data_IF_841476637159
#
_entry.id   IF_841476637159
#
_cell.length_a   1.000
_cell.length_b   1.000
_cell.length_c   1.000
_cell.angle_alpha   90.00
_cell.angle_beta   90.00
_cell.angle_gamma   90.00
#
_symmetry.space_group_name_H-M   'P 1'
#
loop_
_entity.id
_entity.type
_entity.pdbx_description
1 polymer ?
#
# COMPACT_ATOMS: atom_id res chain seq x y z
N UNK A 1 -33.52 -59.27 22.47
CA UNK A 1 -33.86 -58.08 22.21
C UNK A 1 -33.00 -56.75 22.90
N UNK A 2 -32.05 -56.73 22.18
CA UNK A 2 -31.12 -55.65 22.39
C UNK A 2 -31.57 -54.25 21.43
N UNK A 3 -31.18 -53.65 22.43
CA UNK A 3 -31.72 -51.95 22.84
C UNK A 3 -30.51 -51.41 21.76
N UNK A 4 -30.60 -51.09 20.45
CA UNK A 4 -29.52 -50.52 19.91
C UNK A 4 -29.96 -48.87 20.33
N UNK A 5 -28.79 -48.30 21.00
CA UNK A 5 -28.94 -47.58 21.38
C UNK A 5 -28.30 -46.41 19.96
N UNK A 6 -28.65 -45.77 19.14
CA UNK A 6 -28.33 -44.59 18.46
C UNK A 6 -27.65 -43.94 18.84
N UNK A 7 -26.14 -43.73 18.74
CA UNK A 7 -25.70 -42.79 19.30
C UNK A 7 -25.08 -41.64 18.43
N UNK A 8 -26.85 -41.17 18.69
CA UNK A 8 -26.96 -39.38 18.12
C UNK A 8 -25.55 -38.76 18.58
N UNK A 9 -24.40 -38.41 17.11
CA UNK A 9 -23.24 -37.45 17.84
C UNK A 9 -23.56 -36.54 16.90
N UNK A 10 -23.88 -35.80 17.83
CA UNK A 10 -24.16 -34.07 17.60
C UNK A 10 -23.26 -33.78 16.45
N UNK A 11 -24.08 -33.60 15.01
CA UNK A 11 -22.74 -32.78 13.89
C UNK A 11 -22.38 -31.84 14.14
N UNK A 12 -21.29 -31.50 15.10
CA UNK A 12 -20.65 -29.91 15.49
C UNK A 12 -20.76 -29.58 13.59
N UNK A 13 -21.40 -28.67 13.20
CA UNK A 13 -21.92 -28.01 11.73
C UNK A 13 -20.67 -27.15 12.07
N UNK A 14 -19.66 -27.44 11.26
CA UNK A 14 -18.04 -26.73 10.59
C UNK A 14 -18.56 -25.32 9.89
N UNK A 15 -17.62 -24.20 10.24
CA UNK A 15 -18.23 -23.31 9.93
C UNK A 15 -17.43 -23.16 7.88
N UNK A 16 -18.34 -22.98 7.58
CA UNK A 16 -18.40 -23.13 5.90
C UNK A 16 -17.18 -22.37 5.37
N UNK A 17 -15.99 -22.47 5.84
CA UNK A 17 -14.91 -21.68 5.93
C UNK A 17 -14.23 -21.53 4.22
N UNK A 18 -14.24 -22.98 3.26
CA UNK A 18 -13.65 -23.79 2.32
C UNK A 18 -14.78 -23.43 1.48
N UNK A 19 -15.94 -23.55 1.43
CA UNK A 19 -17.38 -22.79 0.75
C UNK A 19 -17.08 -21.10 0.27
N UNK A 20 -17.12 -20.66 1.46
CA UNK A 20 -16.45 -19.08 1.46
C UNK A 20 -15.61 -18.79 0.39
N UNK A 21 -14.02 -19.43 0.81
CA UNK A 21 -13.14 -19.53 -0.20
C UNK A 21 -13.07 -19.79 -1.95
N UNK A 22 -14.27 -20.66 -2.06
CA UNK A 22 -14.43 -20.91 -3.51
C UNK A 22 -15.46 -19.96 -4.20
N UNK A 23 -16.50 -19.33 -3.21
CA UNK A 23 -16.78 -18.56 -3.32
C UNK A 23 -16.34 -17.20 -4.12
N UNK A 24 -15.09 -16.83 -3.51
CA UNK A 24 -14.63 -15.57 -3.38
C UNK A 24 -13.73 -15.92 -4.73
N UNK A 25 -13.26 -17.58 -4.64
CA UNK A 25 -12.69 -17.09 -6.07
C UNK A 25 -13.43 -17.52 -7.53
N UNK A 26 -14.70 -18.22 -7.11
CA UNK A 26 -15.29 -17.60 -8.64
C UNK A 26 -15.89 -16.23 -8.67
N UNK A 27 -16.01 -15.47 -7.77
CA UNK A 27 -16.55 -14.38 -7.64
C UNK A 27 -15.44 -13.52 -8.33
N UNK A 28 -14.46 -13.31 -7.79
CA UNK A 28 -13.27 -12.91 -8.86
C UNK A 28 -13.15 -13.37 -10.09
N UNK A 29 -13.43 -14.80 -10.06
CA UNK A 29 -12.98 -15.14 -11.90
C UNK A 29 -14.01 -14.24 -12.33
N UNK A 30 -14.98 -14.24 -11.96
CA UNK A 30 -16.59 -13.47 -12.49
C UNK A 30 -16.09 -11.87 -13.02
N UNK A 31 -15.97 -11.43 -12.04
CA UNK A 31 -15.21 -9.71 -11.95
C UNK A 31 -13.88 -9.69 -13.19
N UNK A 32 -12.92 -10.16 -13.15
CA UNK A 32 -12.33 -10.24 -14.10
C UNK A 32 -12.88 -10.41 -15.61
N UNK A 33 -13.80 -11.94 -15.57
CA UNK A 33 -14.09 -11.96 -17.31
C UNK A 33 -14.57 -11.16 -17.80
N UNK A 34 -15.73 -10.66 -16.60
CA UNK A 34 -16.83 -9.21 -17.12
C UNK A 34 -17.01 -8.46 -16.74
N UNK A 35 -15.75 -7.41 -16.68
CA UNK A 35 -15.57 -6.19 -15.93
C UNK A 35 -16.70 -5.17 -16.33
N UNK A 36 -17.71 -4.87 -17.14
CA UNK A 36 -18.12 -4.21 -17.76
C UNK A 36 -19.83 -4.78 -17.11
N UNK A 37 -20.13 -6.05 -16.94
CA UNK A 37 -21.40 -6.55 -16.56
C UNK A 37 -21.98 -5.74 -15.35
N UNK A 38 -21.38 -5.24 -14.44
CA UNK A 38 -21.69 -4.79 -13.24
C UNK A 38 -21.60 -3.45 -13.15
N UNK A 39 -23.08 -3.27 -12.25
CA UNK A 39 -23.31 -2.01 -12.40
C UNK A 39 -22.41 -1.04 -11.00
N UNK A 40 -22.25 0.15 -11.06
CA UNK A 40 -21.48 0.69 -10.47
C UNK A 40 -22.31 0.35 -9.22
N UNK A 41 -23.14 0.72 -8.70
CA UNK A 41 -23.98 -0.16 -7.07
C UNK A 41 -23.68 -1.26 -7.02
N UNK A 42 -23.35 -2.24 -7.80
CA UNK A 42 -23.60 -3.52 -7.31
C UNK A 42 -22.03 -3.52 -6.93
N UNK A 43 -20.82 -2.94 -7.46
CA UNK A 43 -19.25 -2.80 -7.13
C UNK A 43 -19.21 -2.11 -5.88
N UNK A 44 -19.76 -0.95 -5.72
CA UNK A 44 -19.83 -0.34 -4.06
C UNK A 44 -20.09 -1.38 -3.27
N UNK A 45 -21.85 -1.98 -3.38
CA UNK A 45 -21.93 -3.31 -2.64
C UNK A 45 -20.82 -4.96 -2.10
N UNK A 46 -20.37 -4.86 -3.50
CA UNK A 46 -19.46 -6.34 -3.40
C UNK A 46 -18.25 -5.61 -2.23
N UNK A 47 -17.65 -4.52 -2.27
CA UNK A 47 -16.61 -3.76 -1.53
C UNK A 47 -16.88 -3.87 -0.23
N UNK A 48 -18.62 -3.29 -0.21
CA UNK A 48 -19.11 -3.43 1.37
C UNK A 48 -19.11 -4.63 2.22
N UNK A 49 -19.54 -5.95 1.21
CA UNK A 49 -19.57 -7.06 1.44
C UNK A 49 -17.92 -7.71 2.01
N UNK A 50 -17.63 -7.50 0.96
CA UNK A 50 -16.03 -7.91 0.92
C UNK A 50 -15.10 -7.32 2.33
N UNK A 51 -15.45 -5.86 2.56
CA UNK A 51 -14.94 -5.59 4.09
C UNK A 51 -15.45 -5.83 4.67
N UNK A 52 -16.74 -6.33 5.16
CA UNK A 52 -17.74 -6.95 6.23
C UNK A 52 -16.85 -8.51 5.84
N UNK A 53 -17.23 -9.23 5.20
CA UNK A 53 -16.31 -10.57 5.60
C UNK A 53 -14.84 -10.55 5.94
N UNK A 54 -14.19 -9.68 5.55
CA UNK A 54 -13.18 -9.46 6.47
C UNK A 54 -12.80 -8.99 7.67
N UNK A 55 -13.85 -8.80 8.19
CA UNK A 55 -13.68 -8.23 9.67
C UNK A 55 -14.16 -9.73 10.71
N UNK A 56 -14.74 -10.82 9.51
CA UNK A 56 -14.68 -12.13 10.52
C UNK A 56 -13.64 -12.42 10.63
N UNK A 57 -13.02 -12.96 12.13
CA UNK A 57 -12.06 -13.52 12.71
C UNK A 57 -11.73 -14.65 12.07
N UNK A 58 -13.16 -15.21 11.88
CA UNK A 58 -13.24 -16.97 11.37
C UNK A 58 -12.65 -16.73 10.09
N UNK A 59 -13.02 -16.22 8.81
CA UNK A 59 -12.36 -16.32 7.78
C UNK A 59 -10.62 -15.57 7.40
N UNK A 60 -10.02 -15.66 8.24
CA UNK A 60 -8.67 -15.01 8.47
C UNK A 60 -8.04 -15.88 8.00
N UNK A 61 -8.00 -17.05 7.69
CA UNK A 61 -7.28 -17.91 6.49
C UNK A 61 -7.47 -17.85 5.48
N UNK A 62 -8.80 -16.83 4.81
CA UNK A 62 -8.82 -17.15 3.36
C UNK A 62 -9.23 -15.49 2.74
N UNK A 63 -8.03 -14.50 3.64
CA UNK A 63 -7.83 -13.14 3.74
C UNK A 63 -7.23 -12.49 2.33
N UNK A 64 -6.47 -13.72 1.82
CA UNK A 64 -5.91 -13.79 0.65
C UNK A 64 -6.93 -13.13 -0.55
N UNK A 65 -7.92 -14.63 -0.43
CA UNK A 65 -8.69 -14.42 -1.51
C UNK A 65 -9.39 -13.61 -0.99
N UNK A 66 -10.00 -13.14 0.03
CA UNK A 66 -10.22 -11.47 0.13
C UNK A 66 -9.89 -10.34 -0.45
N UNK A 67 -9.06 -10.30 -0.52
CA UNK A 67 -7.68 -9.03 -0.92
C UNK A 67 -7.91 -9.56 -2.15
N UNK A 68 -8.02 -10.53 -2.95
CA UNK A 68 -7.98 -10.74 -4.36
C UNK A 68 -9.10 -10.00 -5.19
N UNK A 69 -10.15 -10.44 -4.44
CA UNK A 69 -11.83 -10.21 -5.01
C UNK A 69 -11.92 -8.90 -4.74
N UNK A 70 -11.00 -8.03 -3.75
CA UNK A 70 -11.58 -6.50 -3.25
C UNK A 70 -10.70 -6.20 -4.99
N UNK A 71 -9.59 -6.89 -5.44
CA UNK A 71 -8.61 -6.11 -6.31
C UNK A 71 -9.46 -6.50 -7.67
N UNK A 72 -10.08 -7.45 -8.17
CA UNK A 72 -10.94 -7.53 -8.76
C UNK A 72 -12.01 -6.97 -9.00
N UNK A 73 -12.80 -6.37 -7.60
CA UNK A 73 -13.87 -5.83 -7.59
C UNK A 73 -13.30 -4.43 -8.12
N UNK A 74 -12.41 -3.34 -7.77
CA UNK A 74 -11.99 -2.36 -7.97
C UNK A 74 -11.60 -1.88 -9.30
N UNK A 75 -10.69 -3.06 -10.01
CA UNK A 75 -10.27 -3.17 -11.33
C UNK A 75 -11.60 -3.36 -12.45
N UNK A 76 -13.28 -3.29 -11.74
CA UNK A 76 -14.17 -3.11 -12.41
C UNK A 76 -14.79 -1.51 -12.66
N UNK A 77 -14.12 -0.72 -11.92
CA UNK A 77 -14.19 0.61 -12.24
C UNK A 77 -13.53 1.33 -13.17
N UNK A 78 -13.80 1.96 -13.95
CA UNK A 78 -13.38 2.82 -15.11
C UNK A 78 -12.54 4.01 -14.91
N UNK A 79 -11.27 4.18 -15.60
CA UNK A 79 -11.04 5.67 -14.94
C UNK A 79 -11.83 6.97 -15.19
N UNK A 80 -12.17 6.76 -15.75
CA UNK A 80 -13.18 8.73 -15.48
C UNK A 80 -14.31 8.36 -14.41
N UNK A 81 -14.90 7.06 -13.89
CA UNK A 81 -15.28 7.33 -13.02
C UNK A 81 -14.51 6.65 -11.75
N UNK A 82 -13.43 6.19 -11.58
CA UNK A 82 -12.54 6.33 -10.33
C UNK A 82 -12.80 7.44 -9.28
N UNK A 83 -12.40 8.87 -10.05
CA UNK A 83 -12.12 10.14 -9.02
C UNK A 83 -13.48 10.31 -7.87
N UNK A 84 -14.96 9.75 -8.48
CA UNK A 84 -15.83 10.15 -7.91
C UNK A 84 -16.09 8.88 -6.98
N UNK A 85 -15.81 7.57 -7.80
CA UNK A 85 -16.03 6.72 -7.13
C UNK A 85 -15.31 6.37 -5.80
N UNK A 86 -13.55 6.78 -5.66
CA UNK A 86 -12.70 6.47 -4.81
C UNK A 86 -13.37 7.28 -3.24
N UNK A 87 -14.21 8.31 -3.32
CA UNK A 87 -14.73 9.40 -2.44
C UNK A 87 -15.56 8.62 -1.75
N UNK A 88 -16.63 8.25 -2.34
CA UNK A 88 -17.43 7.34 -1.93
C UNK A 88 -17.41 6.34 -1.47
N UNK A 89 -16.54 5.73 -1.74
CA UNK A 89 -16.05 4.32 -1.32
C UNK A 89 -14.89 4.60 0.46
N UNK A 90 -14.29 5.91 0.42
CA UNK A 90 -14.15 6.51 1.82
C UNK A 90 -14.91 6.19 2.46
N UNK A 91 -16.08 6.94 1.89
CA UNK A 91 -17.00 7.41 3.20
C UNK A 91 -17.82 6.58 3.61
N UNK A 92 -18.29 5.16 2.81
CA UNK A 92 -18.95 4.54 2.87
C UNK A 92 -18.06 3.21 4.30
N UNK A 93 -16.67 3.37 3.59
CA UNK A 93 -16.04 1.90 4.31
C UNK A 93 -15.73 2.85 5.44
N UNK A 94 -15.12 3.84 5.51
CA UNK A 94 -15.34 4.79 6.77
C UNK A 94 -16.39 4.30 8.14
N UNK A 95 -17.80 3.92 7.36
CA UNK A 95 -18.78 3.92 8.25
C UNK A 95 -19.13 2.75 8.62
N UNK A 96 -18.38 1.78 8.20
CA UNK A 96 -18.34 0.43 8.19
C UNK A 96 -18.26 -0.45 10.04
N UNK A 97 -17.33 0.79 10.50
CA UNK A 97 -17.14 0.17 12.36
C UNK A 97 -17.26 1.37 12.95
N UNK A 98 -16.81 1.08 14.13
CA UNK A 98 -16.67 2.29 14.88
C UNK A 98 -15.25 2.15 15.54
N UNK A 99 -15.03 1.07 16.17
CA UNK A 99 -13.90 0.42 16.41
C UNK A 99 -12.62 0.95 15.37
N UNK A 100 -11.41 1.87 15.78
CA UNK A 100 -10.51 2.26 14.79
C UNK A 100 -9.82 1.12 14.66
N UNK A 101 -9.41 0.21 15.29
CA UNK A 101 -8.80 -1.23 15.31
C UNK A 101 -8.99 -1.85 13.70
N UNK A 102 -10.38 -2.03 13.75
CA UNK A 102 -11.48 -2.41 12.96
C UNK A 102 -11.12 -1.68 11.13
N UNK A 103 -11.41 -0.10 11.53
CA UNK A 103 -11.06 0.65 10.42
C UNK A 103 -9.59 0.91 10.01
N UNK A 104 -9.09 0.80 10.90
CA UNK A 104 -7.40 0.24 10.52
C UNK A 104 -6.85 -1.22 9.40
N UNK A 105 -7.81 -2.02 10.03
CA UNK A 105 -7.68 -2.96 9.15
C UNK A 105 -8.40 -3.14 8.18
N UNK A 106 -9.25 -2.19 7.69
CA UNK A 106 -10.14 -2.11 6.28
C UNK A 106 -9.14 -1.13 5.48
N UNK A 107 -8.52 -0.10 5.92
CA UNK A 107 -7.79 0.24 5.42
C UNK A 107 -6.13 -0.50 5.00
N UNK A 108 -5.69 -1.54 6.21
CA UNK A 108 -4.87 -2.43 5.38
C UNK A 108 -5.06 -3.49 4.86
N UNK A 109 -6.40 -4.13 4.64
CA UNK A 109 -6.67 -4.87 3.41
C UNK A 109 -6.82 -4.65 2.06
N UNK A 110 -6.86 -3.33 1.57
CA UNK A 110 -7.33 -2.79 0.57
C UNK A 110 -5.75 -3.33 -0.40
N UNK A 111 -5.97 -4.11 -1.61
CA UNK A 111 -4.72 -4.63 -2.44
C UNK A 111 -3.59 -3.50 -3.14
N UNK A 112 -2.74 -3.95 -3.06
CA UNK A 112 -1.10 -3.48 -3.48
C UNK A 112 -1.60 -3.27 -5.17
N UNK A 113 -3.03 -2.50 -5.69
CA UNK A 113 -3.02 -1.82 -7.05
C UNK A 113 -3.26 -0.47 -6.75
N UNK A 114 -3.27 -0.45 -8.14
CA UNK A 114 -3.38 1.72 -8.75
C UNK A 114 -4.69 2.37 -7.53
N UNK A 115 -5.79 1.31 -7.61
CA UNK A 115 -6.69 1.72 -7.42
C UNK A 115 -6.89 0.95 -5.56
N UNK A 116 -6.61 0.27 -5.27
CA UNK A 116 -6.54 0.32 -3.90
C UNK A 116 -5.31 0.91 -3.31
N UNK A 117 -4.03 1.15 -3.43
CA UNK A 117 -3.32 2.03 -2.67
C UNK A 117 -4.26 3.45 -2.69
N UNK A 118 -4.31 4.15 -3.86
CA UNK A 118 -5.54 5.86 -3.75
C UNK A 118 -6.46 5.02 -2.76
N UNK A 119 -7.32 4.41 -2.93
CA UNK A 119 -8.62 4.08 -1.53
C UNK A 119 -7.69 3.72 -0.74
N UNK A 120 -6.58 3.52 -0.18
CA UNK A 120 -5.76 3.25 1.06
C UNK A 120 -5.30 4.44 1.51
N UNK A 121 -4.95 5.04 0.48
CA UNK A 121 -3.96 6.56 1.14
C UNK A 121 -5.40 7.60 1.19
N UNK A 122 -6.48 7.48 0.49
CA UNK A 122 -7.54 8.79 1.16
C UNK A 122 -8.35 8.06 2.31
N UNK A 123 -9.05 7.04 2.67
CA UNK A 123 -9.31 6.66 3.52
C UNK A 123 -8.56 6.74 5.04
N UNK A 124 -7.14 6.78 4.59
CA UNK A 124 -6.14 6.67 5.86
C UNK A 124 -6.20 8.57 6.08
N UNK A 125 -6.15 9.26 4.75
CA UNK A 125 -6.31 10.57 5.15
C UNK A 125 -8.04 11.29 6.65
N UNK A 126 -8.98 10.48 5.44
CA UNK A 126 -10.04 10.58 6.19
C UNK A 126 -10.76 10.45 7.01
N UNK A 127 -9.80 8.79 8.06
CA UNK A 127 -10.07 8.47 8.73
C UNK A 127 -9.23 8.98 10.49
N UNK A 128 -7.57 9.66 9.77
CA UNK A 128 -7.15 10.60 10.45
C UNK A 128 -8.39 11.62 10.97
N UNK A 129 -8.59 12.34 9.96
CA UNK A 129 -9.58 14.14 10.72
C UNK A 129 -10.30 13.77 11.66
N UNK A 130 -10.95 12.39 11.45
CA UNK A 130 -11.76 11.95 12.61
C UNK A 130 -11.36 11.72 14.02
N UNK A 131 -10.26 10.70 13.54
CA UNK A 131 -9.62 10.07 14.87
C UNK A 131 -8.55 10.97 15.95
N UNK A 132 -8.11 11.73 15.45
CA UNK A 132 -7.54 12.88 15.69
C UNK A 132 -7.81 13.72 16.60
N UNK A 133 -9.50 14.37 15.91
CA UNK A 133 -10.53 14.87 16.35
C UNK A 133 -10.85 14.23 17.78
N UNK A 134 -10.92 13.06 17.84
CA UNK A 134 -11.74 12.23 18.60
C UNK A 134 -10.60 11.96 20.19
N UNK A 135 -9.43 12.03 19.94
CA UNK A 135 -8.19 11.67 20.99
C UNK A 135 -7.79 13.14 20.75
N UNK A 136 -7.85 14.19 20.31
CA UNK A 136 -7.52 15.33 21.04
C UNK A 136 -8.89 15.71 22.47
N UNK A 137 -10.44 15.57 21.50
CA UNK A 137 -11.41 16.14 22.60
C UNK A 137 -11.52 14.92 23.96
N UNK A 138 -10.90 13.83 23.44
CA UNK A 138 -10.62 12.65 24.87
C UNK A 138 -9.58 13.11 25.78
N UNK A 139 -9.16 14.08 25.32
CA UNK A 139 -7.53 14.70 26.06
C UNK A 139 -8.17 15.65 27.48
N UNK A 140 -9.20 16.45 26.22
CA UNK A 140 -9.68 17.77 26.66
C UNK A 140 -11.07 17.50 27.61
N UNK A 141 -11.92 16.60 27.57
CA UNK A 141 -13.15 16.55 28.15
C UNK A 141 -13.17 15.59 29.65
N UNK A 142 -11.93 14.39 29.52
CA UNK A 142 -11.72 12.95 30.29
C UNK A 142 -13.03 12.07 30.14
N UNK A 143 -13.98 12.26 29.27
CA UNK A 143 -15.42 11.53 29.20
C UNK A 143 -14.80 11.11 27.36
N UNK A 144 -15.60 9.81 27.43
CA UNK A 144 -15.75 9.12 25.41
C UNK A 144 -17.01 9.95 25.18
N UNK A 145 -16.59 10.65 23.94
CA UNK A 145 -17.27 11.11 23.23
C UNK A 145 -18.41 9.75 22.60
N UNK A 146 -19.39 10.37 22.49
CA UNK A 146 -20.63 9.58 21.65
C UNK A 146 -19.84 9.95 20.20
N UNK A 147 -20.40 8.61 19.15
CA UNK A 147 -19.70 8.67 18.08
C UNK A 147 -20.40 9.72 16.95
N UNK A 148 -20.14 11.10 17.28
CA UNK A 148 -20.12 12.06 16.62
C UNK A 148 -19.27 12.44 15.53
N UNK A 149 -19.38 11.10 14.21
CA UNK A 149 -18.90 10.83 13.09
C UNK A 149 -19.09 11.97 12.53
N UNK A 150 -17.50 13.44 12.86
CA UNK A 150 -18.21 14.59 12.02
C UNK A 150 -17.95 14.29 10.43
N UNK A 151 -18.71 14.88 9.63
CA UNK A 151 -19.28 14.67 8.22
C UNK A 151 -17.76 14.96 7.46
N UNK A 152 -16.67 14.43 7.38
CA UNK A 152 -15.78 14.57 7.45
C UNK A 152 -16.08 13.93 5.74
N UNK A 153 -15.57 15.55 5.19
CA UNK A 153 -15.46 15.88 3.77
C UNK A 153 -14.00 14.98 3.33
N UNK A 154 -14.08 14.33 2.28
CA UNK A 154 -13.11 13.13 1.76
C UNK A 154 -12.47 14.18 1.01
N UNK A 155 -11.06 13.91 0.98
CA UNK A 155 -9.83 14.81 0.04
C UNK A 155 -10.07 14.39 -0.48
N UNK A 156 -9.91 15.61 -1.72
CA UNK A 156 -9.36 15.16 -3.51
C UNK A 156 -8.00 14.52 -3.41
N UNK A 157 -6.98 14.52 -2.66
CA UNK A 157 -5.91 14.61 -2.73
C UNK A 157 -5.28 14.25 -1.18
N UNK A 158 -4.43 13.53 -1.27
CA UNK A 158 -3.20 13.49 -0.22
C UNK A 158 -2.73 14.07 0.17
N UNK A 159 -2.49 15.26 0.81
CA UNK A 159 -1.14 15.75 0.92
C UNK A 159 -0.15 15.26 2.05
N UNK A 160 0.80 15.57 2.22
CA UNK A 160 1.86 15.61 3.59
C UNK A 160 1.37 16.58 4.64
N UNK A 161 1.71 18.08 3.82
CA UNK A 161 0.75 19.21 4.61
C UNK A 161 -0.45 18.95 5.20
N UNK A 162 -1.24 18.21 5.16
CA UNK A 162 -2.47 18.28 5.76
C UNK A 162 -2.17 17.23 7.44
N UNK A 163 -1.28 16.22 6.96
CA UNK A 163 -0.43 15.29 7.76
C UNK A 163 0.11 16.08 9.11
N UNK A 164 0.99 16.85 8.45
CA UNK A 164 1.67 18.11 9.43
C UNK A 164 0.73 18.70 10.46
N UNK A 165 -0.49 19.11 10.19
CA UNK A 165 -1.70 20.35 10.82
C UNK A 165 -2.47 19.08 11.11
N UNK A 166 -2.27 17.60 11.40
CA UNK A 166 -2.85 17.05 12.04
C UNK A 166 -2.54 16.29 13.14
N UNK A 167 -0.83 16.17 13.11
CA UNK A 167 -0.58 15.26 14.03
C UNK A 167 0.07 16.53 15.00
N UNK A 168 0.11 17.55 14.66
CA UNK A 168 0.78 18.96 15.40
C UNK A 168 -0.78 18.92 16.88
N UNK A 169 -1.71 18.18 16.20
CA UNK A 169 -3.06 18.61 17.56
C UNK A 169 -2.67 17.68 18.45
N UNK A 170 -1.77 16.35 18.13
CA UNK A 170 -1.61 14.90 19.46
C UNK A 170 -0.78 15.92 20.46
N UNK A 171 -1.08 15.75 21.58
CA UNK A 171 -0.34 15.71 22.78
C UNK A 171 -1.21 14.73 24.04
N UNK A 172 -0.21 13.58 23.77
CA UNK A 172 -0.38 12.12 24.57
C UNK A 172 -0.09 12.61 25.98
N UNK A 173 -0.90 12.81 27.13
CA UNK A 173 -0.70 12.65 28.61
C UNK A 173 -0.27 11.47 29.41
N UNK A 174 -0.17 10.92 30.27
CA UNK A 174 0.01 9.69 30.98
C UNK A 174 -1.30 8.66 31.20
N UNK A 175 -2.66 9.47 31.37
CA UNK A 175 -4.21 8.94 30.80
C UNK A 175 -4.27 8.45 29.63
N UNK A 176 -3.63 8.82 28.61
CA UNK A 176 -3.97 8.80 26.76
C UNK A 176 -4.29 7.30 26.26
N UNK A 177 -5.42 7.66 25.38
CA UNK A 177 -5.83 6.29 24.40
C UNK A 177 -4.55 5.89 23.69
N UNK A 178 -3.52 4.93 23.77
CA UNK A 178 -2.53 4.66 23.31
C UNK A 178 -2.62 3.87 22.31
N UNK A 179 -3.75 2.79 22.29
CA UNK A 179 -4.26 1.91 21.37
C UNK A 179 -4.78 2.61 19.92
N UNK A 180 -5.36 4.09 20.51
CA UNK A 180 -5.74 4.74 19.40
C UNK A 180 -4.80 5.89 18.89
N UNK A 181 -3.85 5.78 19.31
CA UNK A 181 -2.40 7.09 19.11
C UNK A 181 -1.74 5.78 18.12
N UNK A 182 -1.16 4.60 18.66
CA UNK A 182 -1.09 3.55 17.53
C UNK A 182 -1.69 3.32 15.98
N UNK A 183 -2.73 2.97 16.20
CA UNK A 183 -3.59 3.53 15.38
C UNK A 183 -3.79 4.45 14.13
N UNK A 184 -3.87 6.02 15.03
CA UNK A 184 -3.21 7.23 14.28
C UNK A 184 -2.07 6.85 13.48
N UNK A 185 -0.77 6.75 14.45
CA UNK A 185 0.29 6.47 13.72
C UNK A 185 0.48 5.51 12.53
N UNK A 186 -0.02 4.58 12.76
CA UNK A 186 -0.52 3.58 11.84
C UNK A 186 -0.86 4.21 10.59
N UNK A 187 -1.98 5.00 10.08
CA UNK A 187 -2.30 5.55 9.21
C UNK A 187 -1.60 7.12 8.52
N UNK A 188 -1.04 7.57 9.44
CA UNK A 188 -0.37 8.33 8.81
C UNK A 188 0.66 7.76 8.12
N UNK A 189 1.60 6.54 8.64
CA UNK A 189 2.76 5.55 7.82
C UNK A 189 1.70 5.50 6.48
N UNK A 190 0.72 4.74 6.53
CA UNK A 190 -0.31 4.28 5.39
C UNK A 190 -0.38 5.66 4.14
N UNK A 191 -0.98 6.94 4.63
CA UNK A 191 -1.30 7.92 4.15
C UNK A 191 -0.47 8.46 3.23
N UNK A 192 0.97 8.72 4.09
CA UNK A 192 2.32 9.13 2.97
C UNK A 192 2.49 8.45 2.21
N UNK A 193 2.47 6.57 1.96
CA UNK A 193 2.50 5.90 0.73
C UNK A 193 3.83 5.53 0.76
N UNK A 194 4.20 4.23 0.07
CA UNK A 194 5.22 4.38 -0.20
C UNK A 194 6.27 4.99 -1.25
N UNK A 195 5.28 5.29 -2.62
CA UNK A 195 5.85 5.99 -3.74
C UNK A 195 6.24 6.99 -4.29
N UNK A 196 7.68 7.52 -4.61
CA UNK A 196 8.23 8.91 -4.48
C UNK A 196 7.42 10.26 -4.79
N UNK A 197 7.35 10.66 -3.64
CA UNK A 197 7.03 12.01 -3.42
C UNK A 197 7.73 13.13 -4.59
N UNK A 198 6.95 14.23 -4.94
CA UNK A 198 7.19 15.55 -5.33
C UNK A 198 7.98 16.22 -4.94
N UNK A 199 9.24 17.02 -5.15
CA UNK A 199 10.28 17.64 -4.56
C UNK A 199 9.18 18.77 -3.67
N UNK A 200 8.24 19.15 -4.62
CA UNK A 200 7.66 20.39 -3.29
C UNK A 200 7.46 19.71 -2.24
N UNK A 201 6.79 18.35 -2.16
CA UNK A 201 6.68 17.53 -0.66
C UNK A 201 7.99 17.35 0.54
N UNK A 202 8.78 17.83 -0.04
CA UNK A 202 10.21 17.46 0.92
C UNK A 202 10.01 17.82 2.01
N UNK A 203 10.28 19.24 2.26
CA UNK A 203 9.67 20.01 2.93
C UNK A 203 8.78 20.11 4.07
N UNK A 204 7.48 19.77 3.57
CA UNK A 204 6.31 18.98 4.59
C UNK A 204 6.65 17.73 5.01
N UNK A 205 7.63 16.99 4.27
CA UNK A 205 8.29 15.27 4.97
C UNK A 205 8.51 15.39 5.95
N UNK A 206 9.88 16.50 5.69
CA UNK A 206 10.75 16.51 6.73
C UNK A 206 10.56 17.62 7.60
N UNK A 207 9.06 18.20 7.79
CA UNK A 207 8.36 18.59 8.67
C UNK A 207 7.36 17.72 9.58
N UNK A 208 6.54 16.63 8.79
CA UNK A 208 6.10 15.66 9.66
C UNK A 208 6.94 15.10 10.14
N UNK A 209 8.39 14.82 9.40
CA UNK A 209 9.05 13.54 10.38
C UNK A 209 9.50 14.02 11.76
N UNK A 210 9.98 15.28 11.62
CA UNK A 210 10.70 16.33 12.53
C UNK A 210 9.44 16.45 14.07
N UNK A 211 8.20 16.91 13.58
CA UNK A 211 6.97 16.57 14.54
C UNK A 211 6.72 15.11 15.55
N UNK A 212 6.80 14.01 14.60
CA UNK A 212 6.94 12.38 14.83
C UNK A 212 7.93 12.39 15.73
N UNK A 213 9.12 12.65 15.67
CA UNK A 213 9.66 12.68 16.58
C UNK A 213 9.70 13.38 18.30
N UNK A 214 9.02 14.53 17.75
CA UNK A 214 8.69 15.25 19.11
C UNK A 214 7.85 14.55 19.88
N UNK A 215 7.14 13.71 19.17
CA UNK A 215 5.73 13.20 19.55
C UNK A 215 6.30 12.13 20.45
N UNK A 216 7.44 11.38 19.76
CA UNK A 216 8.10 10.02 19.96
C UNK A 216 8.67 10.42 21.84
N UNK A 217 8.95 11.63 21.67
CA UNK A 217 10.06 12.25 22.70
C UNK A 217 9.23 12.70 24.12
N UNK A 218 7.89 13.24 23.91
CA UNK A 218 6.82 13.31 25.00
C UNK A 218 5.68 12.24 25.47
N UNK A 219 6.31 10.95 24.43
CA UNK A 219 6.05 9.78 25.57
C UNK A 219 6.66 8.89 26.37
N UNK A 220 6.21 9.25 27.35
CA UNK A 220 6.78 9.07 28.51
C UNK A 220 6.68 7.58 29.16
N UNK A 221 7.78 6.64 28.85
CA UNK A 221 8.10 5.27 28.96
C UNK A 221 9.29 5.02 29.55
N UNK A 222 8.69 5.19 30.75
CA UNK A 222 10.22 4.54 31.75
C UNK A 222 10.13 3.09 32.06
N UNK A 223 11.15 2.60 31.62
CA UNK A 223 11.85 1.51 31.93
C UNK A 223 11.15 0.70 31.10
N UNK A 224 10.49 0.87 30.04
CA UNK A 224 9.06 0.38 29.09
C UNK A 224 8.34 -0.45 30.45
N UNK A 225 7.87 0.22 31.54
CA UNK A 225 6.83 -0.24 32.16
C UNK A 225 5.35 -0.14 31.04
N UNK A 226 5.49 0.39 30.02
CA UNK A 226 3.78 0.17 29.66
C UNK A 226 3.78 -0.67 28.08
N UNK A 227 3.56 -1.35 28.07
CA UNK A 227 3.94 -2.50 26.37
C UNK A 227 2.97 -1.85 25.65
N UNK A 228 1.73 -0.65 26.19
CA UNK A 228 1.14 -0.20 24.89
C UNK A 228 1.83 1.05 24.38
N UNK A 229 2.23 2.01 25.26
CA UNK A 229 3.77 3.22 24.82
C UNK A 229 4.71 2.71 24.04
N UNK A 230 5.05 1.53 24.91
CA UNK A 230 6.46 0.90 23.96
C UNK A 230 6.11 0.51 22.30
N UNK A 231 4.97 -0.18 22.47
CA UNK A 231 4.70 -0.36 20.98
C UNK A 231 4.21 0.84 20.16
N UNK A 232 3.96 1.84 20.68
CA UNK A 232 3.62 3.25 19.72
C UNK A 232 4.83 3.29 19.41
N UNK A 233 6.02 3.93 20.74
CA UNK A 233 7.13 4.39 20.54
C UNK A 233 8.01 3.20 19.29
N UNK A 234 7.61 2.25 19.31
CA UNK A 234 8.76 1.63 18.52
C UNK A 234 7.98 2.05 16.81
N UNK A 235 6.47 1.80 16.87
CA UNK A 235 5.58 1.93 15.68
C UNK A 235 6.42 3.63 15.30
N UNK A 236 6.91 4.68 15.96
CA UNK A 236 7.06 5.58 15.84
C UNK A 236 8.56 6.49 15.00
N UNK A 237 9.43 4.93 15.91
CA UNK A 237 10.89 4.17 15.37
C UNK A 237 10.85 4.38 13.75
N UNK A 238 10.19 3.64 13.78
CA UNK A 238 9.94 2.93 11.70
C UNK A 238 9.52 3.62 11.18
N UNK A 239 8.09 4.16 11.41
CA UNK A 239 7.70 5.74 10.65
C UNK A 239 8.86 6.76 10.51
N UNK A 240 9.31 7.00 11.74
CA UNK A 240 10.25 7.94 11.70
C UNK A 240 11.58 7.70 10.40
N UNK A 241 12.09 6.38 10.70
CA UNK A 241 13.09 5.81 9.91
C UNK A 241 13.01 5.98 8.63
N UNK A 242 11.49 5.60 8.44
CA UNK A 242 11.16 5.32 6.63
C UNK A 242 10.93 6.91 6.31
N UNK A 243 10.49 7.43 6.69
CA UNK A 243 10.02 8.57 6.04
C UNK A 243 11.32 9.57 6.06
N UNK A 244 12.40 9.73 6.72
CA UNK A 244 13.47 10.12 7.02
C UNK A 244 14.35 9.62 5.49
N UNK A 245 13.70 8.63 5.28
CA UNK A 245 14.94 7.49 4.17
C UNK A 245 14.33 8.26 2.73
N UNK A 246 12.64 8.05 2.47
CA UNK A 246 11.91 8.69 1.60
C UNK A 246 12.21 10.25 1.14
N UNK A 247 12.66 11.10 2.48
CA UNK A 247 12.83 12.14 2.08
C UNK A 247 14.50 12.08 1.34
N UNK A 248 15.33 11.86 1.59
CA UNK A 248 16.69 11.41 0.94
C UNK A 248 17.08 10.86 -0.01
N UNK A 249 15.51 10.45 -0.70
CA UNK A 249 14.87 9.96 -2.00
C UNK A 249 14.41 11.15 -2.62
N UNK A 250 14.04 12.00 -2.51
CA UNK A 250 13.06 12.54 -3.22
C UNK A 250 14.40 13.74 -3.64
N UNK A 251 14.44 13.96 -5.12
CA UNK A 251 15.50 14.84 -5.64
C UNK A 251 15.33 16.44 -5.28
N UNK A 252 16.16 17.09 -5.52
CA UNK A 252 16.36 18.20 -5.08
C UNK A 252 15.62 18.94 -6.19
N UNK A 253 14.61 20.00 -5.67
CA UNK A 253 14.20 20.97 -6.69
C UNK A 253 15.31 21.17 -7.72
N UNK A 254 15.28 21.50 -8.53
CA UNK A 254 16.07 21.90 -9.55
C UNK A 254 17.21 23.22 -9.70
N UNK A 255 17.69 23.54 -8.40
CA UNK A 255 18.53 24.80 -7.92
C UNK A 255 20.06 24.34 -8.26
N UNK A 256 20.38 23.15 -8.33
CA UNK A 256 21.65 22.84 -8.95
C UNK A 256 21.96 21.72 -9.89
N UNK A 257 22.03 22.53 -11.29
CA UNK A 257 22.01 21.52 -12.17
C UNK A 257 24.00 20.69 -12.88
N UNK A 258 24.36 20.98 -11.88
CA UNK A 258 25.79 20.71 -11.97
C UNK A 258 26.78 19.75 -12.37
N UNK A 259 25.87 18.91 -11.59
CA UNK A 259 26.63 17.36 -11.12
C UNK A 259 25.90 16.56 -13.06
N UNK A 260 24.50 16.41 -13.09
CA UNK A 260 23.89 15.47 -14.06
C UNK A 260 24.15 16.37 -15.49
N UNK A 261 24.45 17.52 -16.16
CA UNK A 261 25.04 17.84 -17.04
C UNK A 261 26.06 17.44 -17.80
N UNK A 262 26.89 16.61 -16.58
CA UNK A 262 28.19 16.36 -17.13
C UNK A 262 27.99 15.15 -17.83
N UNK A 263 26.84 14.02 -17.71
CA UNK A 263 26.83 12.95 -18.02
C UNK A 263 25.83 13.29 -19.52
N UNK A 264 24.83 14.03 -19.41
CA UNK A 264 24.00 14.57 -20.83
C UNK A 264 24.69 14.67 -22.02
N UNK A 265 26.26 14.84 -21.83
CA UNK A 265 27.43 15.90 -23.11
C UNK A 265 27.93 14.38 -22.81
N UNK A 266 28.11 13.31 -23.34
CA UNK A 266 29.41 12.55 -23.82
C UNK A 266 28.53 12.09 -25.33
N UNK A 267 28.87 12.56 -26.42
CA UNK A 267 28.65 12.37 -27.88
C UNK A 267 30.08 12.35 -28.07
N UNK A 268 31.05 12.00 -27.10
CA UNK A 268 32.68 11.32 -28.43
C UNK A 268 32.18 10.23 -28.76
N UNK A 269 32.67 10.37 -30.58
CA UNK A 269 32.61 9.30 -31.27
C UNK A 269 34.15 8.39 -30.71
N UNK A 270 34.06 7.08 -30.06
CA UNK A 270 35.09 6.51 -29.55
C UNK A 270 35.40 5.91 -30.84
N UNK A 271 36.75 6.27 -31.51
CA UNK A 271 37.38 5.59 -32.31
C UNK A 271 38.60 4.94 -31.68
N UNK A 272 38.25 3.24 -31.35
CA UNK A 272 39.11 2.98 -30.95
C UNK A 272 40.24 2.14 -32.12
N UNK A 273 41.23 2.91 -32.21
CA UNK A 273 42.42 2.82 -32.86
C UNK A 273 43.10 1.45 -32.11
N UNK A 274 42.91 0.42 -32.84
CA UNK A 274 44.04 -0.53 -32.79
C UNK A 274 45.45 -0.59 -33.21
N UNK A 275 46.04 -0.53 -31.83
CA UNK A 275 47.89 -0.24 -32.09
C UNK A 275 48.38 -1.13 -33.20
N UNK A 276 49.30 -0.80 -33.97
CA UNK A 276 50.04 -1.73 -34.75
C UNK A 276 51.63 -2.40 -34.24
N UNK A 277 51.53 -3.43 -34.04
CA UNK A 277 52.70 -3.99 -33.27
C UNK A 277 53.44 -4.08 -34.62
N UNK A 278 54.83 -3.38 -34.36
CA UNK A 278 55.57 -3.77 -35.30
C UNK A 278 56.77 -4.52 -34.64
N UNK A 279 57.32 -5.92 -34.33
CA UNK A 279 58.09 -6.57 -35.37
C UNK A 279 59.51 -6.32 -34.89
N UNK A 280 60.34 -7.69 -34.29
CA UNK A 280 60.23 -8.79 -34.65
C UNK A 280 61.01 -10.01 -34.26
N UNK A 281 61.00 -11.28 -33.67
CA UNK A 281 62.30 -12.07 -33.89
C UNK A 281 61.86 -13.52 -33.75
N UNK A 282 62.21 -14.03 -34.46
CA UNK A 282 61.93 -15.60 -34.97
C UNK A 282 61.85 -16.64 -33.82
N UNK A 283 60.93 -17.35 -33.73
CA UNK A 283 61.44 -18.90 -33.90
C UNK A 283 60.09 -19.71 -34.20
N UNK A 284 60.16 -20.37 -35.45
CA UNK A 284 59.26 -21.63 -35.57
C UNK A 284 58.65 -23.10 -34.62
N UNK A 285 57.61 -23.21 -34.92
CA UNK A 285 57.17 -24.53 -35.04
C UNK A 285 55.71 -24.56 -35.68
N UNK A 286 55.87 -25.81 -36.43
CA UNK A 286 54.41 -25.78 -37.43
C UNK A 286 53.31 -27.00 -37.33
N UNK A 287 52.09 -26.71 -38.03
CA UNK A 287 51.19 -27.77 -38.20
C UNK A 287 50.08 -28.31 -36.99
N UNK A 288 49.46 -29.12 -37.95
CA UNK A 288 48.11 -28.59 -39.25
C UNK A 288 46.79 -28.07 -38.13
N UNK A 289 46.11 -27.70 -38.86
CA UNK A 289 45.26 -27.80 -40.42
C UNK A 289 43.86 -29.07 -39.77
N UNK A 290 42.80 -28.69 -39.56
CA UNK A 290 41.95 -29.00 -40.37
C UNK A 290 40.46 -28.34 -41.03
N UNK A 291 39.73 -28.59 -41.98
CA UNK A 291 38.89 -27.99 -42.56
C UNK A 291 37.38 -28.49 -42.48
N UNK A 292 36.41 -27.79 -42.87
CA UNK A 292 35.11 -28.15 -43.08
C UNK A 292 34.29 -27.87 -42.60
N UNK A 293 33.32 -27.24 -42.29
CA UNK A 293 31.71 -27.02 -42.33
C UNK A 293 31.31 -25.77 -43.07
N UNK A 294 30.83 -25.85 -44.23
CA UNK A 294 29.62 -25.48 -44.99
C UNK A 294 28.19 -25.01 -44.16
N UNK A 295 27.28 -24.46 -44.66
CA UNK A 295 26.98 -23.35 -45.55
C UNK A 295 25.51 -22.88 -45.05
N UNK A 296 25.08 -22.01 -45.48
CA UNK A 296 24.02 -21.22 -46.55
C UNK A 296 22.70 -20.88 -45.86
N UNK A 297 21.99 -19.97 -45.88
CA UNK A 297 20.50 -19.23 -45.57
C UNK A 297 19.91 -19.09 -44.59
N UNK A 298 19.24 -17.58 -44.08
CA UNK A 298 18.61 -16.60 -45.01
C UNK A 298 17.17 -16.15 -44.56
N UNK A 299 17.25 -15.12 -43.73
CA UNK A 299 16.29 -14.53 -43.20
C UNK A 299 15.19 -13.95 -43.94
N UNK A 300 14.56 -14.12 -43.77
CA UNK A 300 13.13 -13.27 -44.68
C UNK A 300 11.72 -13.30 -43.79
N UNK A 301 11.61 -11.97 -43.36
CA UNK A 301 11.19 -11.75 -42.78
C UNK A 301 9.36 -11.77 -43.00
N UNK A 302 8.47 -12.01 -42.03
CA UNK A 302 6.62 -12.25 -42.60
C UNK A 302 5.81 -11.68 -41.45
N UNK A 303 5.70 -10.50 -42.26
CA UNK A 303 4.74 -9.54 -41.63
C UNK A 303 3.17 -10.05 -42.55
N UNK A 304 2.26 -10.63 -41.25
CA UNK A 304 0.70 -11.23 -41.94
C UNK A 304 0.04 -10.28 -41.03
N UNK A 305 -0.73 -8.88 -41.32
CA UNK A 305 -1.87 -8.20 -41.33
C UNK A 305 -2.88 -9.52 -42.44
N UNK A 306 -3.84 -10.03 -41.50
CA UNK A 306 -5.35 -9.71 -42.00
C UNK A 306 -6.07 -11.50 -41.46
N UNK A 307 -7.24 -11.50 -41.32
CA UNK A 307 -8.21 -12.35 -40.92
C UNK A 307 -8.19 -12.63 -39.53
N UNK A 308 -8.62 -12.06 -38.16
CA UNK A 308 -9.76 -11.88 -37.66
C UNK A 308 -10.14 -10.70 -36.98
#
# INVERSE_FOLDING_TARGET
>A
MEEETVNGGAQTECFPVVNIMHLLQLLTHCLQRCPRSYTVQELRNLVVLLCRVALDVRLQTVVFDIEMCIAAVLNCFGEMQWPDEVKELCSIVAQLSTNHRNLLYLVQIQPPSTYGIELQRRLSLTLLHWLVLKFHKQEETGKGLVDERCDVTVPDSVEVSSLVKLIAKIKPGDGSDYFLLHTIISLVSIAVGSEDLPSKERASLETLTNKLRTLNGDIKDPRAAFMNRTKVKDLLVRTILRLAYMTQCIKPSREHPHITSYFEYSSSDYQVELLKGNGDDENVEELPGNEEAEAMTGVQEIDCSTLR
#
